data_IF_232237943532
#
_entry.id   IF_232237943532
#
_cell.length_a   1.000
_cell.length_b   1.000
_cell.length_c   1.000
_cell.angle_alpha   90.00
_cell.angle_beta   90.00
_cell.angle_gamma   90.00
#
_symmetry.space_group_name_H-M   'P 1'
#
loop_
_entity.id
_entity.type
_entity.pdbx_description
1 polymer ?
#
# COMPACT_ATOMS: atom_id res chain seq x y z
N UNK A 1 -12.25 -4.33 5.92
CA UNK A 1 -11.52 -4.65 4.78
C UNK A 1 -10.51 -3.10 4.40
N UNK A 2 -8.95 -3.73 4.30
CA UNK A 2 -8.06 -2.78 4.45
C UNK A 2 -7.44 -2.90 3.06
N UNK A 3 -6.71 -1.70 2.59
CA UNK A 3 -5.51 -1.90 1.70
C UNK A 3 -3.95 -1.20 2.50
N UNK A 4 -3.22 -1.90 2.61
CA UNK A 4 -1.68 -1.81 2.59
C UNK A 4 -1.15 -1.10 1.38
N UNK A 5 -0.66 0.28 2.08
CA UNK A 5 0.08 0.85 1.24
C UNK A 5 1.71 0.71 1.26
N UNK A 6 2.52 0.63 0.30
CA UNK A 6 3.77 0.00 0.39
C UNK A 6 4.47 0.21 1.56
N UNK A 7 4.37 1.20 2.62
CA UNK A 7 5.58 1.24 3.79
C UNK A 7 4.86 0.24 4.64
N UNK A 8 3.86 -0.12 4.53
CA UNK A 8 2.95 -1.03 5.84
C UNK A 8 3.63 -2.38 5.11
N UNK A 9 3.60 -2.67 3.99
CA UNK A 9 4.08 -3.96 3.69
C UNK A 9 5.70 -4.30 4.29
N UNK A 10 6.42 -2.79 3.74
CA UNK A 10 7.82 -3.24 3.69
C UNK A 10 8.18 -3.20 5.22
N UNK A 11 7.17 -2.33 5.66
CA UNK A 11 7.96 -2.61 7.13
C UNK A 11 7.56 -3.98 7.90
N UNK A 12 6.90 -4.77 6.90
CA UNK A 12 6.62 -6.33 8.04
C UNK A 12 7.14 -7.44 7.62
N UNK A 13 8.26 -6.75 6.46
CA UNK A 13 9.24 -7.59 5.78
C UNK A 13 10.96 -6.82 6.31
N UNK A 14 10.23 -6.12 7.17
CA UNK A 14 11.98 -5.64 8.01
C UNK A 14 11.96 -7.05 9.06
N UNK A 15 13.58 -7.51 9.46
CA UNK A 15 14.13 -8.72 10.19
C UNK A 15 13.21 -8.08 11.73
N UNK A 16 13.16 -6.99 12.26
CA UNK A 16 12.57 -6.39 13.32
C UNK A 16 11.65 -5.35 12.75
N UNK A 17 10.05 -5.82 12.69
CA UNK A 17 9.26 -4.78 12.56
C UNK A 17 8.72 -3.74 13.85
N UNK A 18 8.08 -2.73 13.60
CA UNK A 18 7.49 -2.18 14.30
C UNK A 18 6.11 -2.99 15.33
N UNK A 19 6.32 -3.58 16.31
CA UNK A 19 5.59 -4.33 17.53
C UNK A 19 4.22 -3.81 17.28
N UNK A 20 3.73 -2.44 16.91
CA UNK A 20 2.77 -1.87 16.77
C UNK A 20 1.58 -1.96 15.89
N UNK A 21 2.79 -1.81 14.51
CA UNK A 21 2.04 -2.05 12.98
C UNK A 21 1.82 -3.80 13.21
N UNK A 22 2.65 -4.93 13.78
CA UNK A 22 1.91 -6.30 13.89
C UNK A 22 1.14 -6.42 14.22
N UNK A 23 0.92 -5.82 15.60
CA UNK A 23 0.05 -6.04 16.55
C UNK A 23 -1.36 -5.56 16.12
N UNK A 24 -1.12 -4.18 15.77
CA UNK A 24 -2.68 -3.74 14.76
C UNK A 24 -3.24 -4.73 13.46
N UNK A 25 -2.08 -5.32 12.93
CA UNK A 25 -2.45 -5.94 11.72
C UNK A 25 -2.73 -7.52 12.20
N UNK A 26 -2.41 -8.05 13.10
CA UNK A 26 -2.35 -9.18 13.99
C UNK A 26 -4.11 -9.45 14.27
N UNK A 27 -4.48 -7.85 14.64
CA UNK A 27 -6.07 -7.62 14.90
C UNK A 27 -7.07 -7.93 13.76
N UNK A 28 -6.48 -7.83 12.63
CA UNK A 28 -7.63 -8.67 11.12
C UNK A 28 -7.48 -9.46 10.93
N UNK A 29 -9.12 -10.20 10.24
CA UNK A 29 -9.15 -11.69 9.46
C UNK A 29 -7.93 -11.16 8.33
N UNK A 30 -7.26 -12.23 7.92
CA UNK A 30 -6.15 -12.39 6.66
C UNK A 30 -7.08 -12.17 5.31
N UNK A 31 -8.49 -12.86 5.24
CA UNK A 31 -9.15 -12.47 3.92
C UNK A 31 -9.45 -10.98 4.38
N UNK A 32 -9.62 -10.85 5.18
CA UNK A 32 -9.79 -9.04 5.10
C UNK A 32 -9.12 -7.53 4.74
N UNK A 33 -7.74 -7.86 4.38
CA UNK A 33 -6.07 -7.15 4.26
C UNK A 33 -5.83 -7.98 2.82
N UNK A 34 -5.90 -6.66 2.08
CA UNK A 34 -5.53 -6.40 0.65
C UNK A 34 -3.90 -5.56 -0.07
N UNK A 35 -3.29 -5.66 -0.94
CA UNK A 35 -2.63 -5.00 -1.15
C UNK A 35 -3.03 -4.62 -2.81
N UNK A 36 -2.32 -3.49 -3.36
CA UNK A 36 -2.32 -2.94 -4.80
C UNK A 36 -1.46 -4.02 -5.71
N UNK A 37 -1.53 -3.55 -6.96
CA UNK A 37 -0.53 -4.12 -8.02
C UNK A 37 0.05 -3.35 -7.65
N UNK A 38 0.41 -1.66 -7.69
CA UNK A 38 1.13 -0.76 -7.37
C UNK A 38 2.03 -0.80 -6.36
N UNK A 39 1.82 -1.19 -5.17
CA UNK A 39 2.52 -1.85 -3.93
C UNK A 39 3.44 -3.12 -4.48
N UNK A 40 3.08 -3.84 -5.07
CA UNK A 40 3.84 -5.14 -5.33
C UNK A 40 4.79 -4.58 -6.43
N UNK A 41 4.44 -3.78 -7.23
CA UNK A 41 5.38 -2.91 -8.57
C UNK A 41 6.45 -2.12 -7.91
N UNK A 42 6.45 -1.49 -6.50
CA UNK A 42 6.81 -0.60 -5.83
C UNK A 42 7.98 -1.59 -5.31
N UNK A 43 7.69 -2.56 -4.59
CA UNK A 43 8.49 -3.45 -3.74
C UNK A 43 9.39 -4.46 -4.86
N UNK A 44 8.98 -4.45 -5.42
CA UNK A 44 9.35 -5.49 -7.30
C UNK A 44 10.72 -4.60 -7.23
N UNK A 45 10.65 -3.10 -7.82
CA UNK A 45 11.47 -2.07 -8.18
C UNK A 45 12.44 -2.31 -7.08
N UNK A 46 11.68 -1.79 -6.04
CA UNK A 46 12.89 -1.42 -4.93
C UNK A 46 13.85 -3.03 -4.52
N UNK A 47 13.41 -3.97 -4.95
CA UNK A 47 14.64 -4.98 -4.69
C UNK A 47 15.51 -5.44 -6.16
N UNK A 48 14.64 -4.68 -6.71
CA UNK A 48 15.38 -5.41 -8.95
C UNK A 48 16.46 -4.21 -8.83
N UNK A 49 16.67 -2.66 -8.37
CA UNK A 49 17.91 -2.01 -8.03
C UNK A 49 18.66 -2.51 -7.33
N UNK A 50 18.51 -3.32 -6.05
CA UNK A 50 19.82 -3.53 -5.11
C UNK A 50 20.50 -4.67 -6.08
N UNK A 51 22.23 -4.36 -5.69
CA UNK A 51 23.28 -4.85 -6.43
C UNK A 51 22.85 -6.27 -6.16
N UNK A 52 23.39 -7.45 -7.17
CA UNK A 52 23.11 -8.65 -6.91
C UNK A 52 24.26 -9.42 -5.76
N UNK A 53 23.48 -9.98 -5.14
CA UNK A 53 23.76 -10.62 -3.55
C UNK A 53 22.87 -11.23 -2.54
N UNK A 54 23.32 -12.16 -1.72
CA UNK A 54 22.58 -12.79 -0.64
C UNK A 54 21.50 -11.55 -0.35
N UNK A 55 21.58 -10.54 0.18
CA UNK A 55 20.68 -9.53 0.52
C UNK A 55 19.57 -9.64 -0.47
N UNK A 56 19.87 -9.34 -1.87
CA UNK A 56 18.70 -9.66 -2.66
C UNK A 56 17.95 -10.55 -3.11
N UNK A 57 18.84 -11.80 -2.99
CA UNK A 57 18.21 -13.06 -3.48
C UNK A 57 16.98 -13.33 -2.35
N UNK A 58 17.69 -13.09 -0.83
CA UNK A 58 16.68 -12.97 0.52
C UNK A 58 15.10 -12.00 0.00
N UNK A 59 15.49 -10.93 -0.42
CA UNK A 59 14.62 -10.18 -0.14
C UNK A 59 13.32 -10.51 -1.65
N UNK A 60 14.10 -10.76 -2.36
CA UNK A 60 12.98 -11.53 -3.27
C UNK A 60 12.69 -13.01 -3.12
N UNK A 61 13.25 -13.45 -2.18
CA UNK A 61 12.09 -14.62 -1.86
C UNK A 61 11.01 -14.46 -1.19
N UNK A 62 11.36 -13.73 0.38
CA UNK A 62 10.55 -13.18 0.90
C UNK A 62 9.74 -12.63 0.71
N UNK A 63 9.74 -11.79 -0.26
CA UNK A 63 8.62 -10.16 -1.34
C UNK A 63 7.85 -11.66 -2.18
N UNK A 64 8.15 -12.85 -3.23
CA UNK A 64 7.39 -13.93 -3.55
C UNK A 64 6.46 -14.74 -2.81
N UNK A 65 7.28 -15.11 -1.88
CA UNK A 65 6.24 -15.63 -0.30
C UNK A 65 5.05 -15.09 0.11
N UNK A 66 5.34 -13.63 0.35
CA UNK A 66 4.09 -12.94 0.54
C UNK A 66 3.49 -12.49 0.13
N UNK A 67 3.58 -12.80 -1.55
CA UNK A 67 2.94 -12.35 -2.60
C UNK A 67 1.62 -13.43 -2.94
N UNK A 68 2.47 -14.66 -2.58
CA UNK A 68 1.98 -15.97 -3.67
C UNK A 68 0.98 -16.32 -2.14
N UNK A 69 1.70 -16.53 -0.74
CA UNK A 69 0.99 -17.38 0.20
C UNK A 69 0.30 -16.56 1.24
N UNK A 70 0.74 -15.30 1.04
CA UNK A 70 -0.12 -14.30 2.26
C UNK A 70 -1.34 -13.35 1.57
N UNK A 71 -1.05 -13.23 0.59
CA UNK A 71 -2.19 -12.48 -0.27
C UNK A 71 -2.53 -13.45 -1.79
N UNK A 72 -2.81 -14.73 -1.57
CA UNK A 72 -3.24 -14.90 -2.94
C UNK A 72 -4.78 -14.26 -3.28
N UNK A 73 -4.99 -13.99 -4.71
CA UNK A 73 -6.10 -13.21 -5.32
C UNK A 73 -6.72 -12.14 -4.26
N UNK A 74 -5.63 -11.47 -3.32
CA UNK A 74 -6.02 -10.17 -2.54
C UNK A 74 -4.73 -9.28 -2.97
N UNK A 75 -5.58 -9.32 -4.35
CA UNK A 75 -4.29 -8.00 -5.04
C UNK A 75 -5.30 -7.07 -5.92
N UNK A 76 -5.32 -6.07 -5.84
CA UNK A 76 -6.14 -5.11 -6.63
C UNK A 76 -5.75 -4.70 -7.57
N UNK A 77 -6.29 -4.61 -9.05
CA UNK A 77 -5.59 -3.97 -9.84
C UNK A 77 -5.66 -2.24 -10.17
N UNK A 78 -4.89 -1.47 -10.74
CA UNK A 78 -5.44 -0.43 -11.61
C UNK A 78 -6.12 -0.73 -12.55
N UNK A 79 -7.74 -0.57 -12.66
CA UNK A 79 -8.41 -1.11 -13.49
C UNK A 79 -9.00 0.82 -14.09
N UNK A 80 -9.83 0.60 -15.14
CA UNK A 80 -10.38 1.32 -15.98
C UNK A 80 -11.47 2.17 -15.22
N UNK A 81 -11.57 1.94 -13.83
CA UNK A 81 -12.73 2.57 -12.84
C UNK A 81 -11.30 3.06 -11.40
N UNK A 82 -10.63 2.23 -11.25
CA UNK A 82 -9.53 3.30 -10.69
C UNK A 82 -8.66 4.52 -11.70
N UNK A 83 -8.58 4.45 -12.66
CA UNK A 83 -8.02 5.22 -13.16
C UNK A 83 -9.28 6.32 -13.94
N UNK A 84 -10.34 6.32 -13.19
CA UNK A 84 -11.38 7.47 -13.44
C UNK A 84 -11.03 8.30 -11.85
N UNK A 85 -11.12 7.76 -10.78
CA UNK A 85 -11.14 8.37 -9.95
C UNK A 85 -9.53 8.68 -9.40
N UNK A 86 -8.46 7.73 -9.89
CA UNK A 86 -7.24 8.71 -10.05
C UNK A 86 -6.99 10.12 -10.34
N UNK A 87 -8.10 10.26 -11.93
CA UNK A 87 -7.69 11.61 -12.31
C UNK A 87 -8.57 12.82 -11.68
N UNK A 88 -9.64 12.05 -10.80
CA UNK A 88 -10.46 13.19 -9.95
C UNK A 88 -9.45 13.80 -9.08
N UNK A 89 -8.84 13.02 -8.52
CA UNK A 89 -7.94 13.10 -6.84
C UNK A 89 -6.91 13.85 -7.51
N UNK A 90 -6.04 13.63 -8.73
CA UNK A 90 -4.71 14.39 -9.06
C UNK A 90 -5.35 16.07 -9.67
N UNK A 91 -6.24 16.06 -10.29
CA UNK A 91 -6.79 17.35 -10.49
C UNK A 91 -7.16 18.10 -9.40
N UNK A 92 -7.99 17.81 -8.26
CA UNK A 92 -8.50 17.94 -7.06
C UNK A 92 -7.28 18.48 -6.09
N UNK A 93 -6.32 17.18 -5.95
CA UNK A 93 -4.90 18.35 -5.49
C UNK A 93 -4.28 18.72 -5.88
N UNK A 94 -3.87 19.21 -7.00
CA UNK A 94 -2.96 20.14 -8.15
C UNK A 94 -3.88 21.37 -7.77
N UNK A 95 -5.41 21.87 -7.88
CA UNK A 95 -6.35 22.74 -7.20
C UNK A 95 -6.12 23.10 -6.29
N UNK A 96 -5.86 22.27 -5.02
CA UNK A 96 -6.01 23.22 -3.75
C UNK A 96 -3.98 23.18 -3.18
N UNK A 97 -3.39 22.96 -4.17
CA UNK A 97 -2.13 23.21 -3.93
C UNK A 97 -1.22 22.17 -3.14
N UNK A 98 -1.72 20.60 -3.01
CA UNK A 98 -1.17 20.02 -2.69
C UNK A 98 -1.01 18.62 -3.52
N UNK A 99 0.38 18.91 -4.45
CA UNK A 99 0.40 17.86 -5.22
C UNK A 99 0.17 16.15 -4.71
N UNK A 100 0.29 15.34 -5.56
CA UNK A 100 0.75 14.00 -4.81
C UNK A 100 1.00 13.08 -6.13
N UNK A 101 1.62 11.99 -5.19
CA UNK A 101 2.64 11.35 -6.56
C UNK A 101 1.74 10.28 -7.63
N UNK A 102 2.54 10.07 -8.92
CA UNK A 102 1.69 9.22 -9.49
C UNK A 102 1.25 8.09 -8.60
N UNK A 103 2.02 7.00 -8.07
CA UNK A 103 1.70 5.92 -7.45
C UNK A 103 1.23 5.92 -5.88
N UNK A 104 1.02 7.21 -4.98
CA UNK A 104 0.22 7.33 -3.90
C UNK A 104 -1.37 7.60 -4.57
N UNK A 105 -1.67 8.43 -5.59
CA UNK A 105 -2.37 8.54 -6.37
C UNK A 105 -3.38 7.50 -7.03
N UNK A 106 -2.30 6.75 -7.60
CA UNK A 106 -3.20 5.22 -7.92
C UNK A 106 -3.33 4.28 -6.66
N UNK A 107 -2.85 3.97 -6.07
CA UNK A 107 -3.34 3.79 -4.64
C UNK A 107 -4.36 4.42 -3.92
N UNK A 108 -4.40 5.19 -4.03
CA UNK A 108 -5.65 6.37 -2.98
C UNK A 108 -6.69 5.75 -3.71
N UNK A 109 -6.73 6.06 -5.33
CA UNK A 109 -7.61 5.34 -6.25
C UNK A 109 -8.00 3.70 -6.37
N UNK A 110 -7.18 3.59 -6.37
CA UNK A 110 -7.80 1.48 -5.81
C UNK A 110 -8.25 1.82 -4.74
N UNK A 111 -7.79 2.01 -3.07
CA UNK A 111 -8.52 2.04 -1.93
C UNK A 111 -10.46 2.54 -1.80
N UNK A 112 -10.07 3.64 -2.66
CA UNK A 112 -11.53 4.34 -2.75
C UNK A 112 -13.19 3.42 -3.85
N UNK A 113 -12.17 3.09 -4.93
CA UNK A 113 -13.25 2.28 -5.91
C UNK A 113 -13.63 1.36 -5.24
N UNK A 114 -12.62 0.77 -4.57
CA UNK A 114 -13.16 -1.16 -3.67
C UNK A 114 -13.83 -0.56 -2.81
N UNK A 115 -13.83 0.84 -2.07
CA UNK A 115 -14.51 0.75 -0.31
C UNK A 115 -13.47 0.30 0.42
N UNK A 116 -11.91 0.29 0.32
CA UNK A 116 -11.12 -0.35 1.40
C UNK A 116 -10.77 1.07 2.13
N UNK A 117 -10.77 0.94 3.57
CA UNK A 117 -9.76 1.71 4.26
C UNK A 117 -7.86 1.97 3.72
N UNK A 118 -7.44 2.88 3.76
CA UNK A 118 -6.12 2.58 3.49
C UNK A 118 -5.17 2.79 4.19
N UNK A 119 -4.01 2.47 4.40
CA UNK A 119 -2.89 1.68 5.84
C UNK A 119 -2.50 2.41 5.91
N UNK A 120 -1.95 3.16 6.10
CA UNK A 120 -0.76 4.37 5.41
C UNK A 120 0.03 4.96 6.83
N UNK A 121 1.64 5.05 7.04
CA UNK A 121 2.02 5.99 7.63
C UNK A 121 2.36 7.39 7.33
N UNK A 122 1.87 7.80 6.16
CA UNK A 122 2.13 8.69 5.70
C UNK A 122 0.65 9.42 4.89
N UNK A 123 -0.55 9.14 6.14
CA UNK A 123 -1.47 9.99 6.04
C UNK A 123 -1.61 11.74 5.35
N UNK A 124 -0.82 11.93 5.75
CA UNK A 124 -0.61 13.58 5.32
C UNK A 124 -0.55 13.46 3.50
N UNK A 125 -0.21 12.60 2.80
CA UNK A 125 0.20 12.83 1.75
C UNK A 125 -1.54 12.26 1.36
N UNK A 126 -2.24 11.73 1.62
CA UNK A 126 -3.29 11.55 1.52
C UNK A 126 -4.77 12.23 1.74
N UNK A 127 -4.17 13.21 2.57
CA UNK A 127 -5.30 13.86 3.44
C UNK A 127 -5.99 14.92 2.51
N UNK A 128 -7.11 15.11 2.94
CA UNK A 128 -8.37 16.45 2.00
C UNK A 128 -8.61 15.43 0.44
N UNK A 129 -8.71 13.71 0.60
CA UNK A 129 -9.24 12.81 -0.57
C UNK A 129 -10.70 12.63 0.11
N UNK A 130 -11.83 12.87 -0.66
CA UNK A 130 -13.03 13.25 -0.15
C UNK A 130 -13.33 11.27 -0.07
N UNK A 131 -12.74 10.70 -0.37
CA UNK A 131 -13.74 9.13 -0.45
C UNK A 131 -12.63 8.51 0.30
N UNK A 132 -11.59 8.62 0.95
CA UNK A 132 -10.45 7.88 1.51
C UNK A 132 -10.26 7.85 2.58
N UNK A 133 -10.98 6.93 3.32
CA UNK A 133 -10.83 6.32 5.10
C UNK A 133 -9.02 6.20 5.07
N UNK A 134 -8.53 6.68 6.21
CA UNK A 134 -6.90 6.60 6.56
C UNK A 134 -6.64 6.11 7.72
N UNK A 135 -5.88 4.69 7.96
CA UNK A 135 -5.78 4.49 9.33
C UNK A 135 -3.80 4.18 9.07
N UNK A 136 -3.19 5.07 10.48
CA UNK A 136 -1.97 5.03 10.30
C UNK A 136 -1.29 4.04 11.67
N UNK A 137 -1.10 2.57 11.08
CA UNK A 137 -0.91 1.54 12.71
C UNK A 137 0.11 1.56 13.29
N UNK A 138 1.18 3.12 13.26
CA UNK A 138 1.85 3.12 14.44
C UNK A 138 1.70 3.83 15.56
N UNK A 139 -0.02 4.61 15.52
CA UNK A 139 -0.16 5.69 16.26
C UNK A 139 -2.13 5.17 16.51
N UNK A 140 -2.70 4.80 15.93
CA UNK A 140 -3.85 4.10 16.24
C UNK A 140 -3.79 2.92 17.38
N UNK A 141 -4.55 3.06 18.36
CA UNK A 141 -3.86 2.62 19.76
C UNK A 141 -5.30 1.38 20.00
#
# INVERSE_FOLDING_TARGET
>A
MILLDTNVLSELMRPIPDPNVVRWLDAWPEWEVWISAVTIAEIRLGISILPAGKRKDLLLDLAEQMFHEDFPDRCLPFDCEAAGEYALIVSERNRHGHPISVEDAQIAAIAGTAGLTLVTRNTKDFSDITELELVDPWVDS
#
